data_IF_268970100529
#
_entry.id   IF_268970100529
#
_cell.length_a   1.000
_cell.length_b   1.000
_cell.length_c   1.000
_cell.angle_alpha   90.00
_cell.angle_beta   90.00
_cell.angle_gamma   90.00
#
_symmetry.space_group_name_H-M   'P 1'
#
loop_
_entity.id
_entity.type
_entity.pdbx_description
1 polymer ?
#
# COMPACT_ATOMS: atom_id res chain seq x y z
N UNK A 1 -0.37 -10.79 50.00
CA UNK A 1 0.25 -9.93 48.99
C UNK A 1 -0.25 -10.32 47.67
N UNK A 2 -1.20 -9.41 47.42
CA UNK A 2 -1.74 -10.05 45.88
C UNK A 2 -1.00 -9.33 44.68
N UNK A 3 -0.75 -9.86 43.99
CA UNK A 3 0.06 -9.75 42.38
C UNK A 3 -0.70 -8.69 41.89
N UNK A 4 0.77 -7.43 42.25
CA UNK A 4 0.17 -6.31 41.24
C UNK A 4 0.46 -5.94 39.85
N UNK A 5 1.38 -6.63 39.43
CA UNK A 5 1.95 -7.12 38.12
C UNK A 5 1.50 -7.64 37.02
N UNK A 6 0.54 -8.42 37.21
CA UNK A 6 -0.30 -9.02 36.23
C UNK A 6 -1.11 -8.06 35.47
N UNK A 7 -1.56 -6.81 36.56
CA UNK A 7 -2.64 -5.78 35.97
C UNK A 7 -1.71 -4.52 34.73
N UNK A 8 -0.74 -4.68 34.59
CA UNK A 8 -0.03 -3.69 34.09
C UNK A 8 0.53 -3.90 32.45
N UNK A 9 0.65 -5.59 32.37
CA UNK A 9 0.66 -6.00 31.10
C UNK A 9 -0.27 -6.13 30.39
N UNK A 10 -1.60 -6.27 30.83
CA UNK A 10 -2.62 -6.66 30.02
C UNK A 10 -2.81 -4.69 29.35
N UNK A 11 -3.39 -4.21 30.23
CA UNK A 11 -2.81 -2.77 29.86
C UNK A 11 -2.08 -2.11 28.88
N UNK A 12 -0.78 -2.64 28.08
CA UNK A 12 -0.05 -2.45 27.45
C UNK A 12 -0.31 -3.20 26.07
N UNK A 13 -0.82 -4.21 26.12
CA UNK A 13 -1.24 -5.11 25.08
C UNK A 13 -2.87 -3.90 24.06
N UNK A 14 -3.47 -3.72 25.08
CA UNK A 14 -4.41 -3.30 24.50
C UNK A 14 -4.12 -1.47 24.15
N UNK A 15 -3.46 -0.81 23.89
CA UNK A 15 -3.08 0.06 24.07
C UNK A 15 -2.37 0.25 22.48
N UNK A 16 -1.47 -0.95 22.29
CA UNK A 16 -1.03 -1.51 20.73
C UNK A 16 -1.66 -1.68 19.68
N UNK A 17 -2.66 -1.91 20.34
CA UNK A 17 -3.74 -2.18 18.97
C UNK A 17 -4.32 -1.18 18.22
N UNK A 18 -4.57 0.10 19.18
CA UNK A 18 -5.75 1.34 18.43
C UNK A 18 -4.57 2.12 17.97
N UNK A 19 -3.36 1.37 18.28
CA UNK A 19 -2.36 2.45 16.42
C UNK A 19 -2.14 1.90 15.27
N UNK A 20 -3.33 1.44 14.76
CA UNK A 20 -3.17 0.60 13.02
C UNK A 20 -4.29 1.55 12.97
N UNK A 21 -3.85 3.04 12.52
CA UNK A 21 -5.14 3.85 11.25
C UNK A 21 -5.61 2.59 10.67
N UNK A 22 -6.63 2.96 10.35
CA UNK A 22 -7.93 1.80 9.40
C UNK A 22 -7.91 2.46 8.03
N UNK A 23 -6.43 2.54 7.53
CA UNK A 23 -6.19 2.46 6.04
C UNK A 23 -6.35 0.77 6.09
N UNK A 24 -7.04 0.02 5.74
CA UNK A 24 -7.29 -1.51 5.76
C UNK A 24 -6.16 -1.88 4.12
N UNK A 25 -5.49 -2.51 3.88
CA UNK A 25 -4.51 -2.96 3.17
C UNK A 25 -5.31 -3.72 2.56
N UNK A 26 -5.84 -3.74 0.97
CA UNK A 26 -6.33 -4.50 0.04
C UNK A 26 -5.57 -5.51 -0.40
N UNK A 27 -6.03 -6.96 -0.77
CA UNK A 27 -4.87 -8.00 -1.12
C UNK A 27 -5.10 -8.03 -2.77
N UNK A 28 -3.98 -8.15 -3.39
CA UNK A 28 -3.85 -8.22 -4.56
C UNK A 28 -4.95 -8.23 -5.71
N UNK A 29 -5.42 -9.61 -5.43
CA UNK A 29 -6.43 -10.80 -6.21
C UNK A 29 -7.12 -9.31 -6.04
N UNK A 30 -7.39 -8.45 -5.29
CA UNK A 30 -9.10 -7.52 -5.11
C UNK A 30 -8.90 -6.60 -5.50
N UNK A 31 -7.80 -6.55 -6.14
CA UNK A 31 -7.79 -4.62 -5.97
C UNK A 31 -8.78 -4.36 -7.73
N UNK A 32 -9.43 -3.16 -7.43
CA UNK A 32 -10.52 -3.20 -8.08
C UNK A 32 -10.06 -1.79 -9.04
N UNK A 33 -10.48 -1.22 -9.52
CA UNK A 33 -10.47 0.27 -10.35
C UNK A 33 -11.16 1.60 -9.30
N UNK A 34 -10.48 2.52 -9.35
CA UNK A 34 -10.20 3.61 -8.34
C UNK A 34 -11.93 3.30 -7.08
N UNK A 35 -11.54 4.10 -5.94
CA UNK A 35 -10.62 5.01 -5.47
C UNK A 35 -8.94 4.65 -4.73
N UNK A 36 -8.45 5.44 -4.27
CA UNK A 36 -7.05 4.89 -4.16
C UNK A 36 -7.07 3.49 -2.78
N UNK A 37 -6.12 2.85 -3.52
CA UNK A 37 -6.21 1.52 -2.65
C UNK A 37 -4.83 1.65 -2.35
N UNK A 38 -4.34 0.79 -0.94
CA UNK A 38 -2.73 0.59 0.00
C UNK A 38 -3.50 -0.86 -0.87
N UNK A 39 -2.14 -1.65 -0.65
CA UNK A 39 -1.37 -2.33 -0.90
C UNK A 39 -0.41 -2.75 -0.17
N UNK A 40 0.23 -4.30 0.16
CA UNK A 40 1.63 -4.47 1.32
C UNK A 40 1.43 -5.77 0.66
N UNK A 41 3.15 -6.02 0.66
CA UNK A 41 3.63 -7.32 -0.31
C UNK A 41 5.11 -7.43 -0.20
N UNK A 42 5.74 -7.99 -0.82
CA UNK A 42 7.53 -8.22 -0.83
C UNK A 42 7.33 -7.94 -2.39
N UNK A 43 8.86 -6.88 -2.68
CA UNK A 43 8.93 -6.98 -3.65
C UNK A 43 10.30 -8.03 -4.37
N UNK A 44 9.60 -8.17 -5.54
CA UNK A 44 9.74 -9.78 -6.03
C UNK A 44 10.75 -9.07 -7.45
N UNK A 45 10.76 -8.16 -8.26
CA UNK A 45 11.31 -7.83 -9.06
C UNK A 45 11.65 -6.26 -9.47
N UNK A 46 12.73 -5.69 -8.79
CA UNK A 46 13.43 -4.12 -9.10
C UNK A 46 13.36 -4.16 -10.32
N UNK A 47 12.70 -3.00 -11.43
CA UNK A 47 13.07 -2.83 -12.70
C UNK A 47 13.20 -1.53 -12.48
N UNK A 48 13.45 -0.86 -14.17
CA UNK A 48 13.19 0.48 -14.61
C UNK A 48 12.08 0.86 -14.62
N UNK A 49 11.57 1.94 -13.43
CA UNK A 49 10.29 2.39 -13.52
C UNK A 49 9.31 1.95 -12.48
N UNK A 50 9.67 1.04 -12.04
CA UNK A 50 8.56 0.34 -10.78
C UNK A 50 9.68 -1.57 -10.45
N UNK A 51 8.48 -1.67 -9.98
CA UNK A 51 8.73 -3.19 -9.53
C UNK A 51 7.46 -4.22 -9.41
N UNK A 52 7.39 -5.33 -9.35
CA UNK A 52 6.61 -6.26 -9.03
C UNK A 52 6.70 -6.63 -7.38
N UNK A 53 5.57 -6.18 -6.87
CA UNK A 53 4.79 -6.69 -5.97
C UNK A 53 3.91 -7.88 -5.57
N UNK A 54 4.05 -8.36 -4.51
CA UNK A 54 3.32 -10.06 -4.61
C UNK A 54 3.14 -9.60 -3.07
N UNK A 55 2.12 -9.95 -2.44
CA UNK A 55 1.55 -10.77 -1.67
C UNK A 55 0.53 -12.54 -1.38
N UNK A 56 -0.13 -12.99 -0.13
CA UNK A 56 0.16 -14.40 -0.39
C UNK A 56 -1.19 -14.58 -1.20
N UNK A 57 -1.73 -13.62 -2.08
CA UNK A 57 -3.21 -13.97 -3.15
C UNK A 57 -2.62 -13.69 -4.50
N UNK A 58 -1.78 -12.51 -4.71
CA UNK A 58 -0.95 -12.59 -6.27
C UNK A 58 0.25 -11.72 -6.07
N UNK A 59 0.43 -11.16 -7.40
CA UNK A 59 1.05 -10.64 -7.68
C UNK A 59 0.86 -8.93 -8.45
N UNK A 60 1.38 -7.47 -8.77
CA UNK A 60 1.08 -6.85 -9.66
C UNK A 60 2.74 -5.67 -9.79
N UNK A 61 2.38 -5.46 -10.84
CA UNK A 61 3.04 -4.44 -11.18
C UNK A 61 2.70 -2.38 -10.72
N UNK A 62 3.63 -2.73 -10.08
CA UNK A 62 4.09 -0.94 -9.40
C UNK A 62 4.69 -0.32 -10.16
N UNK A 63 3.80 0.47 -10.70
CA UNK A 63 4.80 2.10 -11.60
C UNK A 63 5.16 2.88 -10.04
N UNK A 64 6.01 3.10 -9.90
CA UNK A 64 6.52 3.78 -9.60
C UNK A 64 7.92 4.59 -9.60
N UNK A 65 8.05 5.77 -10.81
CA UNK A 65 9.21 6.21 -11.41
C UNK A 65 9.17 7.31 -10.65
N UNK A 66 10.53 7.50 -10.29
CA UNK A 66 10.78 8.80 -9.52
C UNK A 66 11.07 10.04 -10.73
N UNK A 67 11.11 11.44 -10.10
CA UNK A 67 11.19 12.23 -11.15
C UNK A 67 12.79 12.29 -11.55
N UNK A 68 12.75 12.84 -13.16
CA UNK A 68 14.33 12.44 -13.32
C UNK A 68 14.30 10.67 -13.84
N UNK A 69 13.58 10.15 -13.78
CA UNK A 69 13.15 8.59 -14.48
C UNK A 69 13.98 7.45 -13.48
N UNK A 70 14.54 8.06 -12.39
CA UNK A 70 15.03 7.01 -11.02
C UNK A 70 13.83 6.31 -10.73
N UNK A 71 14.55 4.89 -10.43
CA UNK A 71 13.96 3.98 -9.71
C UNK A 71 13.76 4.27 -8.26
N UNK A 72 12.72 4.06 -7.83
CA UNK A 72 12.31 3.74 -6.37
C UNK A 72 13.53 3.74 -5.18
N UNK A 73 14.91 3.16 -5.53
CA UNK A 73 14.97 2.64 -4.19
C UNK A 73 15.21 1.89 -3.61
N UNK A 74 14.07 0.48 -4.09
CA UNK A 74 13.58 -0.41 -3.31
C UNK A 74 14.52 -1.78 -3.44
N UNK A 75 14.45 -2.70 -3.31
CA UNK A 75 14.95 -3.53 -3.05
C UNK A 75 14.50 -5.47 -2.88
N UNK A 76 14.48 -6.31 -3.94
CA UNK A 76 14.00 -7.27 -4.02
C UNK A 76 14.32 -7.98 -2.80
N UNK A 77 13.44 -8.85 -2.31
CA UNK A 77 12.74 -9.16 -0.51
C UNK A 77 12.35 -8.27 0.24
N UNK A 78 12.48 -6.76 -0.15
CA UNK A 78 12.37 -5.94 0.93
C UNK A 78 10.03 -5.55 0.99
N UNK A 79 10.20 -5.58 1.95
CA UNK A 79 8.60 -5.78 2.27
C UNK A 79 8.31 -4.21 2.56
N UNK A 80 6.77 -3.58 1.83
CA UNK A 80 6.64 -2.18 1.68
C UNK A 80 4.88 -2.32 1.27
N UNK A 81 4.69 -1.39 1.60
CA UNK A 81 3.42 -0.77 1.61
C UNK A 81 3.37 0.35 0.80
N UNK A 82 2.25 0.09 -0.61
CA UNK A 82 2.20 1.17 -1.43
C UNK A 82 1.10 1.74 -1.50
N UNK A 83 0.93 2.98 -1.79
CA UNK A 83 -0.55 3.73 -1.93
C UNK A 83 -0.61 4.19 -3.34
N UNK A 84 -1.83 4.06 -3.98
CA UNK A 84 -2.02 4.16 -5.40
C UNK A 84 -3.24 3.89 -6.25
N UNK A 85 -3.49 3.48 -6.92
CA UNK A 85 -4.30 3.38 -7.99
C UNK A 85 -4.50 2.16 -9.11
N UNK A 86 -4.85 1.10 -8.86
CA UNK A 86 -5.07 0.54 -10.03
C UNK A 86 -5.42 1.44 -11.42
N UNK A 87 -4.88 0.67 -12.44
CA UNK A 87 -4.85 1.51 -13.73
C UNK A 87 -5.84 0.53 -14.79
N UNK A 88 -7.32 1.57 -15.11
CA UNK A 88 -7.58 0.87 -16.16
C UNK A 88 -7.10 0.77 -17.65
N UNK A 89 -7.14 -0.07 -18.02
CA UNK A 89 -5.99 -0.79 -19.53
C UNK A 89 -6.25 -2.07 -19.66
N UNK A 90 -5.41 -2.27 -21.14
CA UNK A 90 -5.49 -4.12 -21.33
C UNK A 90 -3.90 -4.29 -20.42
N UNK A 91 -3.27 -3.66 -19.75
CA UNK A 91 -2.11 -4.31 -18.83
C UNK A 91 -2.36 -3.71 -17.30
N UNK A 92 -2.59 -4.58 -16.39
CA UNK A 92 -2.99 -4.53 -15.08
C UNK A 92 -1.74 -3.77 -14.14
N UNK A 93 -1.60 -2.64 -14.25
CA UNK A 93 -0.90 -1.63 -13.69
C UNK A 93 -1.18 -0.83 -12.47
N UNK A 94 -0.35 -1.41 -11.25
CA UNK A 94 -0.65 -0.06 -9.85
C UNK A 94 0.33 0.72 -9.83
N UNK A 95 -0.38 2.10 -10.19
CA UNK A 95 0.29 3.35 -10.53
C UNK A 95 0.44 4.10 -8.48
N UNK A 96 1.73 3.50 -8.21
CA UNK A 96 1.82 3.94 -7.09
C UNK A 96 3.17 5.16 -6.44
N UNK A 97 1.83 6.25 -5.35
CA UNK A 97 2.51 8.11 -5.57
C UNK A 97 3.41 7.60 -4.04
N UNK A 98 3.18 7.03 -2.99
CA UNK A 98 3.62 7.09 -2.01
C UNK A 98 4.08 5.23 -1.61
N UNK A 99 5.46 4.85 -1.75
CA UNK A 99 5.88 3.88 -0.73
C UNK A 99 6.53 4.13 0.46
N UNK A 100 5.95 3.25 1.27
CA UNK A 100 6.08 2.78 2.50
C UNK A 100 6.97 2.39 3.38
N UNK A 101 8.02 2.23 4.06
CA UNK A 101 9.18 1.47 4.23
C UNK A 101 8.55 0.63 5.94
N UNK A 102 8.52 -0.22 6.58
CA UNK A 102 8.45 -0.54 7.52
C UNK A 102 8.96 -0.15 8.62
N UNK A 103 10.28 0.37 8.24
CA UNK A 103 10.84 1.84 9.35
C UNK A 103 10.21 2.99 9.70
N UNK A 104 9.28 3.30 8.99
CA UNK A 104 8.26 4.54 8.67
C UNK A 104 8.77 5.02 7.84
N UNK A 105 10.21 5.24 7.01
CA UNK A 105 10.45 6.15 5.68
C UNK A 105 9.22 5.67 4.87
N UNK A 106 9.01 7.15 3.97
CA UNK A 106 8.36 6.94 2.95
C UNK A 106 9.28 7.86 1.52
N UNK A 107 8.59 6.66 0.69
CA UNK A 107 9.26 7.44 -0.59
C UNK A 107 7.80 7.76 -1.45
N UNK A 108 8.30 9.32 -1.61
CA UNK A 108 7.30 9.86 -2.24
C UNK A 108 7.54 9.77 -4.04
N UNK A 109 7.28 8.74 -4.88
CA UNK A 109 6.55 8.81 -6.00
C UNK A 109 6.59 9.92 -7.29
N UNK A 110 5.33 10.58 -6.93
CA UNK A 110 4.52 11.36 -7.14
C UNK A 110 3.49 12.06 -6.47
N UNK A 111 3.42 13.43 -6.34
CA UNK A 111 2.28 14.03 -5.50
C UNK A 111 1.11 13.72 -6.65
N UNK A 112 0.28 13.04 -5.37
CA UNK A 112 -0.77 12.48 -5.82
C UNK A 112 -1.88 14.17 -6.27
N UNK A 113 -2.25 14.32 -8.02
CA UNK A 113 -3.32 15.20 -8.06
C UNK A 113 -4.18 14.35 -7.42
N UNK A 114 -5.15 15.02 -6.74
CA UNK A 114 -6.55 14.73 -6.77
C UNK A 114 -7.57 14.31 -7.83
N UNK A 115 -7.42 12.69 -7.97
CA UNK A 115 -8.90 12.16 -9.37
C UNK A 115 -9.76 12.80 -8.47
N UNK A 116 -10.29 13.42 -9.08
CA UNK A 116 -12.30 13.62 -8.69
C UNK A 116 -12.82 12.68 -9.96
N UNK A 117 -13.38 11.84 -8.95
CA UNK A 117 -13.75 10.85 -10.24
C UNK A 117 -15.51 10.86 -10.11
N UNK A 118 -16.09 11.43 -10.75
CA UNK A 118 -17.68 11.66 -10.51
C UNK A 118 -18.13 10.24 -10.54
N UNK A 119 -18.82 10.06 -9.45
CA UNK A 119 -19.51 8.56 -9.57
C UNK A 119 -20.71 9.16 -10.15
N UNK A 120 -21.26 8.42 -11.17
CA UNK A 120 -22.56 8.85 -11.77
C UNK A 120 -23.47 7.76 -11.22
N UNK A 121 -23.91 7.78 -9.89
CA UNK A 121 -25.03 6.54 -9.67
C UNK A 121 -26.11 6.88 -10.21
N UNK A 122 -25.84 6.05 -12.05
CA UNK A 122 -27.43 6.33 -12.46
C UNK A 122 -28.15 4.62 -12.13
N UNK A 123 -29.33 5.26 -11.32
CA UNK A 123 -30.35 3.83 -11.25
C UNK A 123 -30.56 3.20 -12.43
N UNK A 124 -29.97 1.66 -12.49
CA UNK A 124 -30.76 0.62 -13.41
C UNK A 124 -32.13 0.89 -12.89
N UNK A 125 -33.38 0.94 -14.08
CA UNK A 125 -34.50 0.87 -13.90
C UNK A 125 -34.77 -0.40 -14.67
#
# INVERSE_FOLDING_TARGET
MRSRTTLRLAACALLAALASGCATTTPISRLALPPVTTIEGVVTQPRDGGFTLADDTGSIFVRARLPGGAAPGVSAGERVKVYGNLQGGQERIFDGYVIRRPNGEQIVVTKPTPHFGFVIQGEFR
#
